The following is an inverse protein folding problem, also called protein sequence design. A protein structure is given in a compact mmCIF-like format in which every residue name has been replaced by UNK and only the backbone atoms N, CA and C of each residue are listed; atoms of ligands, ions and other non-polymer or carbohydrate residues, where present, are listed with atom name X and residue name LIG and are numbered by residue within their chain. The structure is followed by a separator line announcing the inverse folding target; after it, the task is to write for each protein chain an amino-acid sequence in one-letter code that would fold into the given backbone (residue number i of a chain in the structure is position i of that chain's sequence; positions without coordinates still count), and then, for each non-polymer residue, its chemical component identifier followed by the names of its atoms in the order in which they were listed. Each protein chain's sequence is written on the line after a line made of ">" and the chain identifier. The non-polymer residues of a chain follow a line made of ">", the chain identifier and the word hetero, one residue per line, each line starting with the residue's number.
data_IF_471420030278
#
_entry.id   IF_471420030278
#
_cell.length_a   1.000
_cell.length_b   1.000
_cell.length_c   1.000
_cell.angle_alpha   90.00
_cell.angle_beta   90.00
_cell.angle_gamma   90.00
#
_symmetry.space_group_name_H-M   'P 1'
#
loop_
_entity.id
_entity.type
_entity.pdbx_description
1 polymer ?
#
# COMPACT_ATOMS: atom_id res chain seq x y z
N UNK A 1 -16.81 3.07 -15.47
CA UNK A 1 -16.23 2.77 -14.80
C UNK A 1 -15.88 0.99 -14.27
N UNK A 2 -14.72 0.63 -14.91
CA UNK A 2 -14.75 -1.00 -14.83
C UNK A 2 -14.23 -1.41 -13.07
N UNK A 3 -15.35 -2.37 -12.64
CA UNK A 3 -14.77 -2.65 -11.35
C UNK A 3 -13.94 -3.52 -10.95
N UNK A 4 -13.23 -3.65 -9.82
CA UNK A 4 -12.04 -3.76 -9.25
C UNK A 4 -12.30 -5.81 -9.80
N UNK A 5 -11.24 -6.24 -10.45
CA UNK A 5 -11.49 -7.93 -10.60
C UNK A 5 -11.07 -8.44 -9.29
N UNK A 6 -10.89 -9.62 -9.39
CA UNK A 6 -10.34 -10.58 -7.85
C UNK A 6 -8.68 -10.41 -8.62
N UNK A 7 -8.75 -10.16 -9.52
CA UNK A 7 -6.94 -10.31 -9.36
C UNK A 7 -6.28 -8.94 -9.49
N UNK A 8 -7.05 -7.82 -9.51
CA UNK A 8 -6.61 -6.32 -8.79
C UNK A 8 -6.83 -6.43 -7.83
N UNK A 9 -7.49 -6.95 -6.94
CA UNK A 9 -7.60 -6.73 -5.65
C UNK A 9 -6.86 -7.58 -4.91
N UNK A 10 -6.18 -8.80 -5.34
CA UNK A 10 -5.29 -9.40 -5.11
C UNK A 10 -3.80 -8.54 -5.43
N UNK A 11 -3.62 -7.72 -6.34
CA UNK A 11 -2.28 -7.16 -6.64
C UNK A 11 -2.74 -6.00 -5.72
N UNK A 12 -3.56 -4.80 -5.13
CA UNK A 12 -3.78 -3.97 -5.35
C UNK A 12 -3.26 -4.50 -3.35
N UNK A 13 -3.45 -5.87 -2.55
CA UNK A 13 -3.37 -6.12 -1.40
C UNK A 13 -2.34 -6.57 -1.25
N UNK A 14 -1.33 -6.85 -2.24
CA UNK A 14 0.03 -6.87 -2.48
C UNK A 14 0.89 -5.69 -1.93
N UNK A 15 0.48 -4.99 -2.87
CA UNK A 15 0.89 -3.13 -2.75
C UNK A 15 0.92 -2.85 -1.32
N UNK A 16 -0.56 -2.72 -0.68
CA UNK A 16 -0.48 -2.52 0.62
C UNK A 16 0.97 -2.64 1.42
N UNK A 17 0.65 -4.61 1.48
CA UNK A 17 1.76 -5.23 2.15
C UNK A 17 2.96 -5.23 2.05
N UNK A 18 2.93 -4.71 0.77
CA UNK A 18 4.66 -4.68 0.49
C UNK A 18 5.11 -2.82 0.99
N UNK A 19 4.12 -1.94 1.14
CA UNK A 19 4.45 -0.48 1.35
C UNK A 19 4.02 -0.74 3.16
N UNK A 20 3.54 -1.71 3.69
CA UNK A 20 3.69 -1.32 5.33
C UNK A 20 5.04 -2.61 5.57
N UNK A 21 5.51 -3.15 4.63
CA UNK A 21 6.70 -4.22 5.17
C UNK A 21 7.82 -2.92 4.65
N UNK A 22 7.71 -2.15 4.21
CA UNK A 22 9.22 -1.15 3.60
C UNK A 22 8.76 0.31 4.85
N UNK A 23 7.41 0.36 5.37
CA UNK A 23 7.88 1.09 6.54
C UNK A 23 8.53 0.71 7.45
N UNK A 24 7.75 -0.33 8.10
CA UNK A 24 8.63 -1.00 9.01
C UNK A 24 10.06 -1.38 8.84
N UNK A 25 10.44 -1.67 8.00
CA UNK A 25 11.62 -1.85 7.69
C UNK A 25 12.74 -0.30 8.10
N UNK A 26 11.99 1.15 7.68
CA UNK A 26 12.23 2.20 7.72
C UNK A 26 12.52 2.76 9.61
N UNK A 27 11.58 2.11 9.57
CA UNK A 27 11.18 2.77 11.14
C UNK A 27 10.61 2.31 12.32
N UNK A 28 10.46 0.51 11.60
CA UNK A 28 9.40 0.19 12.76
C UNK A 28 8.21 -0.14 12.23
N UNK A 29 7.04 -0.85 13.99
CA UNK A 29 5.99 -1.06 13.81
C UNK A 29 4.68 0.02 13.64
N UNK A 30 5.47 1.01 14.24
CA UNK A 30 4.84 2.15 14.95
C UNK A 30 4.62 3.56 13.10
N UNK A 31 3.22 3.70 12.61
CA UNK A 31 2.95 4.34 11.86
C UNK A 31 3.53 5.72 12.18
N UNK A 32 3.29 6.20 13.26
CA UNK A 32 3.33 7.58 13.57
C UNK A 32 4.96 7.77 13.56
N UNK A 33 5.77 6.80 13.42
CA UNK A 33 7.30 6.85 13.97
C UNK A 33 7.66 7.31 12.24
N UNK A 34 7.28 7.24 11.29
CA UNK A 34 7.29 7.10 9.79
C UNK A 34 6.79 8.40 9.82
N UNK A 35 5.43 8.93 9.99
CA UNK A 35 5.03 9.83 9.79
C UNK A 35 5.71 11.23 10.49
N UNK A 36 6.97 10.91 11.42
CA UNK A 36 7.35 11.96 12.36
C UNK A 36 8.75 12.01 11.36
N UNK A 37 9.06 10.71 10.74
CA UNK A 37 10.22 10.92 10.56
C UNK A 37 10.84 11.30 8.95
N UNK A 38 9.47 10.97 8.09
CA UNK A 38 9.26 11.79 6.92
C UNK A 38 8.72 12.53 6.53
N UNK A 39 7.89 13.53 7.77
CA UNK A 39 7.32 14.42 7.87
C UNK A 39 6.09 13.84 6.72
N UNK A 40 4.46 13.28 6.55
CA UNK A 40 4.21 12.46 5.70
C UNK A 40 2.62 12.68 6.85
N UNK A 41 1.62 12.80 6.35
CA UNK A 41 0.29 12.80 6.76
C UNK A 41 0.01 11.45 7.17
N UNK A 42 -0.40 11.46 8.53
CA UNK A 42 -0.94 9.68 9.48
C UNK A 42 -2.17 9.36 7.84
N UNK A 43 -2.81 9.91 7.52
CA UNK A 43 -4.27 9.76 6.66
C UNK A 43 -3.76 8.78 5.26
N UNK A 44 -2.41 9.41 5.25
CA UNK A 44 -2.21 8.94 3.47
C UNK A 44 -1.25 7.55 3.83
N UNK A 45 -0.53 7.68 4.64
CA UNK A 45 0.32 6.14 5.08
C UNK A 45 -1.12 5.18 5.27
N UNK A 46 -2.14 5.36 6.39
CA UNK A 46 -3.20 4.82 6.97
C UNK A 46 -3.81 4.04 5.30
N UNK A 47 -4.36 5.03 4.10
CA UNK A 47 -4.90 4.69 3.07
C UNK A 47 -3.92 3.68 2.33
N UNK A 48 -2.94 4.08 2.09
CA UNK A 48 -1.80 3.41 1.82
C UNK A 48 -1.77 2.04 2.08
N UNK A 49 -1.63 1.38 3.40
CA UNK A 49 -1.62 0.33 3.64
C UNK A 49 -2.79 -0.06 3.99
N UNK A 50 -4.00 0.08 3.63
CA UNK A 50 -5.64 -0.18 3.86
C UNK A 50 -5.65 -1.53 2.90
N UNK A 51 -6.03 -2.47 2.89
CA UNK A 51 -6.44 -3.81 1.72
C UNK A 51 -7.84 -3.45 1.47
N UNK A 52 -8.49 -4.15 0.41
CA UNK A 52 -9.41 -4.62 -0.12
C UNK A 52 -10.30 -5.58 0.36
N UNK A 53 -11.34 -5.04 1.18
CA UNK A 53 -12.22 -6.47 2.19
C UNK A 53 -13.40 -6.49 0.86
N UNK A 54 -13.74 -7.80 1.07
CA UNK A 54 -15.27 -8.40 0.29
C UNK A 54 -15.87 -9.20 1.46
N UNK A 55 -17.43 -8.00 1.62
CA UNK A 55 -18.28 -8.52 2.29
C UNK A 55 -18.81 -9.73 2.23
N UNK A 56 -18.53 -10.87 2.28
CA UNK A 56 -18.82 -12.60 2.06
C UNK A 56 -20.68 -12.53 1.96
N UNK A 57 -21.18 -11.63 2.77
CA UNK A 57 -22.87 -11.90 2.84
C UNK A 57 -23.42 -11.18 1.88
N UNK A 58 -22.92 -9.72 1.32
CA UNK A 58 -23.48 -8.88 0.63
C UNK A 58 -22.75 -9.07 -0.72
N UNK A 59 -21.54 -9.31 -0.83
CA UNK A 59 -20.32 -8.94 -2.01
C UNK A 59 -19.94 -7.76 -2.17
N UNK A 60 -20.17 -6.80 -1.53
CA UNK A 60 -19.95 -5.63 -1.37
C UNK A 60 -18.57 -5.22 -0.91
N UNK A 61 -18.02 -4.51 -1.74
CA UNK A 61 -15.88 -4.05 -1.62
C UNK A 61 -16.18 -3.09 -1.01
N UNK A 62 -14.81 -2.94 0.32
CA UNK A 62 -14.84 -1.92 0.76
C UNK A 62 -13.32 -1.71 0.96
N UNK A 63 -12.85 -0.16 0.69
CA UNK A 63 -11.86 0.06 0.53
C UNK A 63 -11.68 0.50 -1.24
N UNK A 64 -10.54 1.19 -1.42
CA UNK A 64 -9.42 1.89 -2.60
C UNK A 64 -8.45 1.02 -2.97
N UNK A 65 -8.05 0.42 -3.69
CA UNK A 65 -6.92 0.17 -4.49
C UNK A 65 -5.90 1.94 -4.69
N UNK A 66 -4.57 1.31 -4.27
CA UNK A 66 -3.68 2.53 -4.91
C UNK A 66 -3.21 2.82 -5.84
N UNK A 67 -3.10 4.07 -6.25
CA UNK A 67 -2.56 4.08 -7.90
C UNK A 67 -1.46 4.19 -7.78
N UNK A 68 -0.84 3.57 -9.35
CA UNK A 68 1.13 3.38 -9.49
C UNK A 68 1.43 5.03 -8.88
N UNK A 69 0.67 6.18 -9.08
CA UNK A 69 1.29 7.40 -8.56
C UNK A 69 1.92 7.43 -7.23
N UNK A 70 0.86 6.90 -6.37
CA UNK A 70 0.98 6.88 -4.73
C UNK A 70 1.79 6.07 -4.88
N UNK A 71 2.02 5.09 -5.57
CA UNK A 71 3.27 3.92 -5.21
C UNK A 71 4.47 4.78 -5.40
N UNK A 72 4.75 5.66 -6.87
CA UNK A 72 5.97 6.31 -6.77
C UNK A 72 6.09 7.55 -5.99
N UNK A 73 5.33 8.16 -5.31
CA UNK A 73 5.40 8.82 -4.52
C UNK A 73 5.85 8.52 -3.17
N UNK A 74 5.45 7.50 -2.89
CA UNK A 74 5.73 6.54 -1.29
C UNK A 74 7.93 6.06 -1.80
N UNK A 75 7.75 5.79 -3.18
CA UNK A 75 8.78 5.58 -3.08
C UNK A 75 9.93 6.14 -3.46
N UNK A 76 9.51 7.67 -3.29
CA UNK A 76 9.86 8.94 -3.41
C UNK A 76 10.47 9.47 -2.31
N UNK A 77 9.49 9.18 -1.30
CA UNK A 77 9.74 9.64 0.29
C UNK A 77 11.12 8.78 0.70
N UNK A 78 10.81 7.20 0.73
CA UNK A 78 11.49 6.43 1.30
C UNK A 78 13.20 5.97 -0.08
N UNK A 79 13.16 7.35 -0.70
CA UNK A 79 14.56 6.82 -1.58
C UNK A 79 14.68 6.01 -2.26
N UNK A 80 13.46 4.84 -2.82
CA UNK A 80 14.13 3.87 -3.52
C UNK A 80 13.24 4.02 -4.95
N UNK A 81 13.84 3.08 -6.20
CA UNK A 81 13.66 3.22 -7.24
C UNK A 81 12.13 2.62 -7.20
N UNK A 82 11.17 2.92 -7.96
CA UNK A 82 9.81 1.77 -8.47
C UNK A 82 9.96 0.30 -8.39
N UNK A 83 11.18 0.40 -9.43
CA UNK A 83 11.56 -1.15 -9.61
C UNK A 83 12.19 -1.81 -8.29
N UNK A 84 12.61 -1.25 -7.90
CA UNK A 84 13.14 -2.03 -6.28
C UNK A 84 11.52 -2.44 -5.42
N UNK A 85 10.27 -1.14 -5.41
CA UNK A 85 9.62 -1.64 -4.96
C UNK A 85 8.92 -3.22 -4.91
N UNK A 86 8.81 -3.29 -6.71
CA UNK A 86 8.23 -4.46 -6.99
C UNK A 86 9.18 -5.74 -7.26
N UNK A 87 10.09 -5.55 -6.99
CA UNK A 87 11.33 -6.40 -6.53
C UNK A 87 11.29 -7.56 -5.01
N UNK A 88 10.36 -7.97 -5.21
CA UNK A 88 10.15 -8.82 -3.86
C UNK A 88 8.75 -10.34 -4.16
N UNK A 89 9.11 -11.09 -3.26
CA UNK A 89 8.76 -12.14 -3.88
C UNK A 89 7.13 -12.42 -3.51
N UNK A 90 6.58 -11.10 -3.19
CA UNK A 90 4.62 -10.71 -3.15
C UNK A 90 4.33 -11.11 -4.66
N UNK A 91 5.24 -10.49 -5.40
CA UNK A 91 4.88 -10.31 -6.87
C UNK A 91 5.66 -11.57 -7.69
N UNK A 92 6.22 -11.86 -7.29
CA UNK A 92 6.42 -13.61 -8.38
C UNK A 92 5.55 -14.34 -8.12
#
# INVERSE_FOLDING_TARGET
>A
MAELTQENIILANKIATRIKQLREEKTGPVQMDFVRKYNVEKQIISRWESHIKINTKTGAKSGRGITIYSVEEFCKIIGIKLVDFFDDDLFQ
#
